data_IF_149847646484
#
_entry.id   IF_149847646484
#
_cell.length_a   1.000
_cell.length_b   1.000
_cell.length_c   1.000
_cell.angle_alpha   90.00
_cell.angle_beta   90.00
_cell.angle_gamma   90.00
#
_symmetry.space_group_name_H-M   'P 1'
#
loop_
_entity.id
_entity.type
_entity.pdbx_description
1 polymer ?
#
# COMPACT_ATOMS: atom_id res chain seq x y z
N UNK A 1 18.16 7.80 -18.54
CA UNK A 1 17.68 7.21 -16.74
C UNK A 1 17.39 8.50 -16.31
N UNK A 2 16.23 8.77 -15.30
CA UNK A 2 16.33 9.87 -14.37
C UNK A 2 16.80 9.62 -13.11
N UNK A 3 18.29 10.42 -12.91
CA UNK A 3 18.34 10.15 -11.44
C UNK A 3 17.68 10.25 -9.74
N UNK A 4 17.74 9.09 -9.61
CA UNK A 4 16.83 8.83 -8.60
C UNK A 4 17.47 9.34 -6.99
N UNK A 5 16.99 10.45 -6.82
CA UNK A 5 17.75 10.99 -5.62
C UNK A 5 17.50 10.70 -4.53
N UNK A 6 18.78 9.82 -4.04
CA UNK A 6 18.98 9.04 -3.12
C UNK A 6 19.42 9.83 -1.53
N UNK A 7 18.07 9.53 -0.37
CA UNK A 7 17.99 10.78 0.49
C UNK A 7 18.82 9.75 1.57
N UNK A 8 20.13 11.12 1.86
CA UNK A 8 21.11 11.27 2.84
C UNK A 8 20.22 11.51 4.22
N UNK A 9 19.78 10.26 5.33
CA UNK A 9 19.39 10.16 6.05
C UNK A 9 18.32 10.16 6.50
N UNK A 10 17.70 8.57 6.30
CA UNK A 10 16.69 7.91 7.53
C UNK A 10 17.02 6.46 7.19
N UNK A 11 17.45 5.89 8.04
CA UNK A 11 18.02 4.55 8.24
C UNK A 11 18.35 3.68 6.98
N UNK A 12 19.17 3.03 6.98
CA UNK A 12 19.76 2.06 5.96
C UNK A 12 18.30 1.43 5.41
N UNK A 13 17.79 1.55 5.98
CA UNK A 13 15.95 0.66 5.91
C UNK A 13 14.98 1.13 4.68
N UNK A 14 14.73 2.41 4.45
CA UNK A 14 13.80 3.11 3.55
C UNK A 14 14.39 3.71 2.05
N UNK A 15 14.63 2.58 1.37
CA UNK A 15 15.19 2.98 -0.08
C UNK A 15 13.78 3.45 -0.61
N UNK A 16 13.97 3.84 -2.14
CA UNK A 16 13.37 3.59 -3.35
C UNK A 16 12.82 2.32 -3.65
N UNK A 17 13.77 1.51 -3.87
CA UNK A 17 14.19 0.62 -4.44
C UNK A 17 12.70 -0.20 -3.39
N UNK A 18 12.48 0.09 -1.83
CA UNK A 18 12.28 -0.95 -1.15
C UNK A 18 10.69 -0.79 -1.19
N UNK A 19 10.68 0.69 -1.42
CA UNK A 19 8.83 1.61 -1.06
C UNK A 19 8.52 0.30 -2.83
N UNK A 20 8.72 0.90 -3.39
CA UNK A 20 8.31 0.38 -5.09
C UNK A 20 8.41 -1.40 -4.93
N UNK A 21 9.31 -2.63 -4.40
CA UNK A 21 8.89 -3.48 -4.21
C UNK A 21 7.38 -3.52 -2.92
N UNK A 22 7.58 -2.71 -2.22
CA UNK A 22 5.81 -3.19 -1.33
C UNK A 22 5.18 -2.63 -2.10
N UNK A 23 4.94 -1.61 -2.60
CA UNK A 23 3.75 -1.26 -4.20
C UNK A 23 3.74 -2.41 -4.65
N UNK A 24 4.53 -2.86 -5.41
CA UNK A 24 4.67 -4.11 -6.48
C UNK A 24 3.91 -5.09 -6.10
N UNK A 25 4.13 -5.90 -4.81
CA UNK A 25 3.95 -6.63 -3.94
C UNK A 25 2.23 -6.23 -3.82
N UNK A 26 1.65 -5.33 -3.30
CA UNK A 26 0.50 -5.27 -2.21
C UNK A 26 -0.34 -4.89 -4.10
N UNK A 27 0.08 -4.15 -5.20
CA UNK A 27 -0.81 -3.91 -6.40
C UNK A 27 -0.77 -5.49 -6.76
N UNK A 28 -0.04 -6.54 -6.68
CA UNK A 28 -0.41 -7.99 -7.53
C UNK A 28 -0.87 -8.59 -7.00
N UNK A 29 -0.71 -8.31 -5.04
CA UNK A 29 -1.84 -9.51 -4.41
C UNK A 29 -3.04 -9.31 -4.73
N UNK A 30 -3.91 -7.78 -4.55
CA UNK A 30 -4.64 -7.14 -4.75
C UNK A 30 -5.40 -7.41 -6.35
N UNK A 31 -4.85 -7.49 -7.35
CA UNK A 31 -4.90 -7.92 -8.59
C UNK A 31 -5.52 -9.72 -8.89
N UNK A 32 -4.36 -10.16 -8.29
CA UNK A 32 -4.75 -11.34 -8.25
C UNK A 32 -6.22 -12.02 -7.03
N UNK A 33 -6.45 -11.30 -6.45
CA UNK A 33 -7.59 -11.43 -5.44
C UNK A 33 -8.97 -10.66 -6.11
N UNK A 34 -8.85 -10.21 -7.64
CA UNK A 34 -9.83 -9.54 -8.42
C UNK A 34 -10.14 -8.36 -8.03
N UNK A 35 -9.41 -7.05 -7.20
CA UNK A 35 -9.37 -5.76 -7.05
C UNK A 35 -9.11 -5.21 -8.13
N UNK A 36 -9.74 -4.01 -8.61
CA UNK A 36 -9.19 -3.23 -9.30
C UNK A 36 -8.82 -1.63 -8.69
N UNK A 37 -8.43 -0.81 -9.52
CA UNK A 37 -8.11 0.39 -8.65
C UNK A 37 -8.92 1.63 -9.59
N UNK A 38 -9.86 1.51 -7.98
CA UNK A 38 -11.31 2.27 -7.62
C UNK A 38 -11.06 3.14 -6.98
N UNK A 39 -11.22 5.14 -6.51
CA UNK A 39 -11.12 5.10 -5.08
C UNK A 39 -12.48 5.50 -4.99
N UNK A 40 -13.13 5.53 -3.75
CA UNK A 40 -14.25 6.01 -2.69
C UNK A 40 -14.87 6.90 -3.26
N UNK A 41 -16.12 6.81 -4.19
CA UNK A 41 -17.15 7.74 -4.13
C UNK A 41 -17.53 8.66 -3.31
N UNK A 42 -16.93 9.88 -3.83
CA UNK A 42 -17.85 11.08 -2.43
C UNK A 42 -17.24 10.78 -0.91
N UNK A 43 -16.14 10.84 -0.97
CA UNK A 43 -15.85 10.97 0.74
C UNK A 43 -16.09 12.29 1.24
N UNK A 44 -16.34 13.53 0.44
CA UNK A 44 -16.38 14.85 1.07
C UNK A 44 -17.50 14.89 1.06
N UNK A 45 -18.76 14.19 1.22
CA UNK A 45 -20.35 13.91 1.73
C UNK A 45 -20.13 13.53 2.94
N UNK A 46 -19.44 12.62 3.35
CA UNK A 46 -19.01 12.14 4.77
C UNK A 46 -18.25 12.16 5.52
N UNK A 47 -17.37 13.95 5.34
CA UNK A 47 -16.71 14.16 6.03
C UNK A 47 -17.64 14.69 7.57
N UNK A 48 -17.41 14.39 8.77
CA UNK A 48 -17.96 14.32 9.92
C UNK A 48 -18.90 13.73 10.30
N UNK A 49 -19.32 12.70 9.61
CA UNK A 49 -20.31 11.66 9.54
C UNK A 49 -19.64 10.73 10.97
N UNK A 50 -20.99 10.13 11.54
CA UNK A 50 -20.15 8.96 13.16
C UNK A 50 -19.65 8.20 12.97
N UNK A 51 -20.04 7.64 11.83
CA UNK A 51 -18.88 6.08 11.08
C UNK A 51 -19.07 5.94 9.45
N UNK A 52 -17.97 5.38 8.96
CA UNK A 52 -18.08 4.90 7.29
C UNK A 52 -17.81 3.59 7.15
N UNK A 53 -18.87 3.21 7.24
CA UNK A 53 -18.98 1.55 6.82
C UNK A 53 -18.95 1.18 5.40
N UNK A 54 -17.85 0.96 4.61
CA UNK A 54 -17.54 0.67 3.40
C UNK A 54 -17.43 -0.80 2.93
N UNK A 55 -17.99 -1.53 2.22
CA UNK A 55 -18.03 -2.78 1.70
C UNK A 55 -16.19 -2.96 1.46
N UNK A 56 -15.74 -4.32 2.48
CA UNK A 56 -14.24 -4.86 1.61
C UNK A 56 -14.10 -4.58 0.54
N UNK A 57 -14.99 -4.93 -0.38
CA UNK A 57 -14.31 -5.10 -2.05
C UNK A 57 -13.99 -3.57 -2.43
N UNK A 58 -15.40 -1.99 -2.06
CA UNK A 58 -14.48 -0.99 -1.82
C UNK A 58 -13.03 -0.37 -1.52
N UNK A 59 -13.60 -0.64 0.19
CA UNK A 59 -11.97 -0.47 0.79
C UNK A 59 -10.87 -1.07 0.22
N UNK A 60 -10.89 -1.96 -0.88
CA UNK A 60 -9.75 -2.80 -0.89
C UNK A 60 -9.39 -2.56 -2.42
N UNK A 61 -10.50 -2.03 -3.34
CA UNK A 61 -10.61 -1.67 -4.51
C UNK A 61 -9.85 0.23 -4.72
N UNK A 62 -10.19 0.49 -3.23
CA UNK A 62 -9.27 2.16 -2.97
C UNK A 62 -7.93 1.94 -2.47
N UNK A 63 -7.66 1.04 -1.93
CA UNK A 63 -6.34 0.61 -1.54
C UNK A 63 -5.59 0.54 -2.89
N UNK A 64 -5.89 -0.26 -3.56
CA UNK A 64 -5.36 -0.35 -4.80
C UNK A 64 -5.07 1.19 -5.72
N UNK A 65 -5.86 1.70 -5.79
CA UNK A 65 -6.04 3.57 -6.41
C UNK A 65 -4.82 3.95 -5.52
N UNK A 66 -5.01 3.96 -4.29
CA UNK A 66 -4.00 4.57 -3.62
C UNK A 66 -2.35 4.15 -3.55
N UNK A 67 -2.59 2.73 -3.88
CA UNK A 67 -1.08 2.41 -4.51
C UNK A 67 -0.48 3.17 -5.26
N UNK A 68 -1.97 3.18 -6.35
CA UNK A 68 -0.86 4.27 -7.63
C UNK A 68 -0.79 5.83 -7.38
N UNK A 69 -1.62 6.36 -6.65
CA UNK A 69 -0.98 7.31 -6.19
C UNK A 69 0.49 7.39 -5.40
N UNK A 70 0.36 6.59 -4.59
CA UNK A 70 1.74 6.34 -3.78
C UNK A 70 3.06 6.58 -4.66
N UNK A 71 2.98 6.37 -6.04
CA UNK A 71 3.85 5.34 -6.91
C UNK A 71 4.44 7.27 -7.98
N UNK A 72 3.45 7.91 -7.92
CA UNK A 72 3.53 9.66 -8.24
C UNK A 72 4.11 10.25 -7.23
N UNK A 73 4.01 9.88 -6.19
CA UNK A 73 5.00 10.83 -4.51
C UNK A 73 6.25 10.26 -4.76
N UNK A 74 6.64 8.86 -5.01
CA UNK A 74 7.89 8.39 -4.68
C UNK A 74 8.48 8.63 -6.01
N UNK A 75 7.92 8.64 -7.35
CA UNK A 75 8.81 9.68 -8.44
C UNK A 75 9.04 11.32 -8.36
N UNK A 76 8.17 11.69 -7.31
CA UNK A 76 8.41 13.01 -7.08
C UNK A 76 9.33 13.00 -6.25
N UNK A 77 10.22 12.30 -5.21
CA UNK A 77 10.73 11.90 -4.60
C UNK A 77 10.28 12.87 -2.74
N UNK A 78 8.97 12.16 -2.63
CA UNK A 78 8.49 12.53 -1.70
C UNK A 78 8.13 11.75 -0.56
N UNK A 79 9.40 11.23 -0.35
CA UNK A 79 9.39 9.97 0.56
C UNK A 79 8.51 9.62 1.55
N UNK A 80 8.83 11.08 3.05
CA UNK A 80 7.91 11.02 3.93
C UNK A 80 6.20 10.85 3.71
N UNK A 81 6.15 11.49 2.27
CA UNK A 81 4.77 11.08 2.32
C UNK A 81 4.10 9.89 1.82
N UNK A 82 5.24 8.87 0.81
CA UNK A 82 5.42 7.68 0.60
C UNK A 82 4.96 6.97 1.43
N UNK A 83 6.40 6.86 2.14
CA UNK A 83 5.82 5.95 3.88
C UNK A 83 4.35 5.93 4.38
N UNK A 84 3.91 7.48 4.77
CA UNK A 84 3.05 7.54 5.74
C UNK A 84 1.52 6.81 4.62
N UNK A 85 2.48 7.09 3.52
CA UNK A 85 0.58 6.56 2.38
C UNK A 85 0.72 4.75 2.25
N UNK A 86 2.15 4.33 2.18
CA UNK A 86 2.23 3.02 2.45
C UNK A 86 1.50 2.29 3.62
N UNK A 87 1.70 2.86 5.06
CA UNK A 87 1.57 2.66 6.31
C UNK A 87 -0.01 2.79 6.36
N UNK A 88 -0.98 3.99 5.85
CA UNK A 88 -2.43 3.45 5.75
C UNK A 88 -2.98 2.57 4.75
N UNK A 89 -2.28 2.04 3.44
CA UNK A 89 -2.38 1.13 2.67
C UNK A 89 -2.51 -0.30 3.58
N UNK A 90 -1.35 -0.47 4.23
CA UNK A 90 -1.08 -1.55 5.27
C UNK A 90 -2.32 -1.81 6.27
N UNK A 91 -2.45 -0.48 7.36
CA UNK A 91 -3.48 -0.50 8.07
C UNK A 91 -5.21 -1.31 6.96
N UNK A 92 -5.08 -0.59 5.89
CA UNK A 92 -6.55 -1.07 5.03
C UNK A 92 -6.19 -2.77 4.80
N UNK A 93 -5.27 -3.09 4.42
CA UNK A 93 -5.03 -4.15 4.34
C UNK A 93 -5.15 -5.62 5.70
N UNK A 94 -4.50 -4.98 6.52
CA UNK A 94 -4.59 -5.52 7.93
C UNK A 94 -6.08 -6.27 8.25
N UNK A 95 -6.87 -4.37 8.13
CA UNK A 95 -8.16 -4.50 8.60
C UNK A 95 -9.26 -5.22 8.06
N UNK A 96 -8.82 -5.83 6.69
CA UNK A 96 -9.95 -6.47 5.71
C UNK A 96 -9.17 -7.89 5.66
N UNK A 97 -8.10 -8.08 6.21
CA UNK A 97 -7.52 -9.74 6.59
C UNK A 97 -6.84 -10.42 5.58
N UNK A 98 -6.55 -9.19 4.65
CA UNK A 98 -5.55 -9.53 3.50
C UNK A 98 -4.02 -10.41 4.56
N UNK A 99 -3.72 -9.18 5.14
CA UNK A 99 -2.09 -9.63 6.05
C UNK A 99 -2.69 -9.46 7.12
N UNK A 100 -1.41 -10.34 7.70
CA UNK A 100 -1.59 -10.62 9.77
C UNK A 100 -0.74 -8.65 10.00
N UNK A 101 -0.34 -8.32 11.12
CA UNK A 101 0.42 -7.37 11.39
C UNK A 101 1.88 -8.38 11.41
N UNK A 102 2.61 -9.19 11.59
CA UNK A 102 3.08 -9.86 11.52
C UNK A 102 3.74 -9.85 10.66
N UNK A 103 3.06 -10.48 9.47
CA UNK A 103 3.46 -10.35 7.98
C UNK A 103 4.18 -8.42 7.36
N UNK A 104 2.94 -7.78 7.67
CA UNK A 104 3.17 -6.24 7.52
C UNK A 104 4.68 -6.13 8.26
N UNK A 105 4.97 -6.20 9.29
CA UNK A 105 5.92 -5.84 10.25
C UNK A 105 7.77 -6.80 9.65
N UNK A 106 7.36 -7.43 8.93
CA UNK A 106 8.44 -7.85 8.17
C UNK A 106 8.60 -7.68 6.70
N UNK A 107 7.34 -7.51 6.11
CA UNK A 107 7.53 -6.65 4.85
C UNK A 107 8.79 -4.77 5.17
N UNK A 108 8.63 -4.56 5.88
CA UNK A 108 8.49 -2.86 6.31
C UNK A 108 10.57 -3.32 6.95
N UNK A 109 10.62 -4.40 7.43
CA UNK A 109 12.36 -4.66 7.16
C UNK A 109 12.77 -4.64 5.86
N UNK A 110 13.12 -5.91 4.65
CA UNK A 110 13.54 -6.31 4.18
C UNK A 110 12.71 -7.66 3.06
N UNK A 111 12.13 -8.14 3.90
CA UNK A 111 11.66 -9.11 3.38
C UNK A 111 9.96 -8.97 2.70
N UNK A 112 9.78 -9.02 1.31
CA UNK A 112 8.86 -8.98 0.71
C UNK A 112 8.70 -10.10 -0.31
N UNK A 113 7.60 -11.04 -0.18
CA UNK A 113 7.74 -11.98 -1.54
C UNK A 113 8.06 -11.93 -2.94
N UNK A 114 8.58 -12.33 -3.28
CA UNK A 114 8.90 -12.33 -5.13
C UNK A 114 7.22 -12.60 -5.13
N UNK A 115 6.26 -13.60 -4.87
CA UNK A 115 5.16 -13.88 -5.89
C UNK A 115 3.94 -14.04 -5.11
N UNK A 116 2.42 -14.39 -5.62
CA UNK A 116 1.89 -14.66 -5.11
C UNK A 116 1.25 -16.01 -5.51
N UNK A 117 0.83 -17.16 -4.48
CA UNK A 117 -0.19 -16.65 -3.68
C UNK A 117 0.42 -17.23 -2.23
N UNK A 118 0.98 -16.56 -1.21
CA UNK A 118 1.68 -16.89 -0.01
C UNK A 118 0.63 -17.77 0.80
N UNK A 119 -0.69 -17.88 0.90
CA UNK A 119 -1.64 -19.10 1.20
C UNK A 119 -2.37 -20.15 0.42
N UNK A 120 -1.73 -21.27 0.41
CA UNK A 120 -2.90 -21.83 0.50
C UNK A 120 -3.75 -21.95 1.63
N UNK A 121 -5.27 -21.66 1.02
CA UNK A 121 -6.71 -22.06 1.44
C UNK A 121 -6.25 -23.67 1.25
N UNK A 122 -5.57 -24.47 3.16
CA UNK A 122 -6.27 -25.81 3.35
C UNK A 122 -7.82 -25.38 3.98
#
# INVERSE_FOLDING_TARGET
MPEVNEPLGFSESFSTEHAQRMLDFYSKTLLALGYKAEAYPEIEEHVGGRKFETPKYQTLCHAMWMIDRTREFLRGGRFAKVYRWIGMIQGILFMNGVFSLAELKQHNRFDIPESVPYRNHS
#
